data_IF_787854303074
#
_entry.id   IF_787854303074
#
_cell.length_a   1.000
_cell.length_b   1.000
_cell.length_c   1.000
_cell.angle_alpha   90.00
_cell.angle_beta   90.00
_cell.angle_gamma   90.00
#
_symmetry.space_group_name_H-M   'P 1'
#
loop_
_entity.id
_entity.type
_entity.pdbx_description
1 polymer ?
#
# COMPACT_ATOMS: atom_id res chain seq x y z
N UNK A 1 11.55 -8.19 9.28
CA UNK A 1 11.86 -6.82 8.36
C UNK A 1 13.05 -5.96 8.98
N UNK A 2 13.58 -5.34 8.80
CA UNK A 2 14.13 -4.35 9.67
C UNK A 2 13.89 -2.91 8.99
N UNK A 3 14.04 -1.76 9.74
CA UNK A 3 13.50 -0.80 9.71
C UNK A 3 14.07 -0.08 8.08
N UNK A 4 15.03 0.33 7.74
CA UNK A 4 15.25 0.29 6.29
C UNK A 4 14.56 -0.01 5.46
N UNK A 5 14.59 -1.35 5.50
CA UNK A 5 13.73 -2.05 4.22
C UNK A 5 12.48 -1.92 4.11
N UNK A 6 11.78 -2.00 5.03
CA UNK A 6 10.44 -1.12 5.12
C UNK A 6 10.25 0.09 4.50
N UNK A 7 11.02 1.07 5.34
CA UNK A 7 10.88 2.26 4.78
C UNK A 7 10.85 2.04 3.18
N UNK A 8 12.24 1.83 2.45
CA UNK A 8 12.27 1.53 1.09
C UNK A 8 11.36 1.28 0.23
N UNK A 9 10.62 -0.04 1.12
CA UNK A 9 9.72 -0.45 0.27
C UNK A 9 8.20 0.14 0.45
N UNK A 10 7.92 0.97 1.37
CA UNK A 10 7.02 2.09 1.34
C UNK A 10 7.44 3.12 0.59
N UNK A 11 8.44 3.56 0.24
CA UNK A 11 8.57 4.77 -0.55
C UNK A 11 8.59 3.97 -1.96
N UNK A 12 9.23 2.99 -2.17
CA UNK A 12 8.83 2.29 -3.86
C UNK A 12 7.05 2.21 -4.00
N UNK A 13 6.46 1.87 -3.01
CA UNK A 13 5.26 1.22 -2.97
C UNK A 13 4.44 2.83 -3.29
N UNK A 14 4.65 3.77 -2.69
CA UNK A 14 3.71 5.05 -2.86
C UNK A 14 4.52 5.88 -4.55
N UNK A 15 5.52 5.13 -4.74
CA UNK A 15 5.76 5.76 -5.99
C UNK A 15 4.68 4.93 -6.91
N UNK A 16 5.21 3.52 -6.92
CA UNK A 16 4.39 2.34 -7.82
C UNK A 16 2.66 3.34 -7.47
N UNK A 17 2.39 3.36 -6.70
CA UNK A 17 0.70 3.84 -6.56
C UNK A 17 0.41 4.88 -7.46
N UNK A 18 1.21 6.03 -7.25
CA UNK A 18 1.38 7.40 -7.94
C UNK A 18 0.97 7.12 -9.49
N UNK A 19 1.97 6.10 -9.98
CA UNK A 19 2.52 6.78 -11.60
C UNK A 19 1.50 5.67 -11.77
N UNK A 20 0.86 4.75 -10.85
CA UNK A 20 0.07 3.33 -11.57
C UNK A 20 -1.45 4.19 -12.40
N UNK A 21 -2.04 5.23 -11.65
CA UNK A 21 -2.98 6.06 -11.92
C UNK A 21 -2.71 6.74 -12.84
N UNK A 22 -1.09 7.44 -13.40
CA UNK A 22 -1.58 7.47 -14.32
C UNK A 22 -1.69 7.15 -16.08
N UNK A 23 -2.59 7.77 -17.05
CA UNK A 23 -3.31 6.49 -17.87
C UNK A 23 -2.01 6.60 -19.19
N UNK A 24 -0.75 6.28 -19.09
CA UNK A 24 0.86 6.14 -19.34
C UNK A 24 1.35 4.58 -19.71
N UNK A 25 0.84 4.18 -18.87
CA UNK A 25 1.16 2.93 -19.37
C UNK A 25 -0.33 1.75 -19.83
N UNK A 26 0.00 0.60 -20.19
CA UNK A 26 -0.85 -0.21 -20.85
C UNK A 26 -1.68 -0.93 -19.40
N UNK A 27 -0.59 -1.22 -18.65
CA UNK A 27 -1.15 -2.25 -17.01
C UNK A 27 -1.23 -1.16 -15.68
N UNK A 28 -1.29 0.18 -16.05
CA UNK A 28 -1.73 1.62 -15.16
C UNK A 28 -2.64 0.67 -13.98
N UNK A 29 -3.39 0.33 -13.60
CA UNK A 29 -4.25 -0.71 -12.82
C UNK A 29 -3.46 -1.58 -11.88
N UNK A 30 -2.66 -2.64 -12.75
CA UNK A 30 -1.50 -3.71 -12.02
C UNK A 30 -0.61 -2.67 -11.15
N UNK A 31 0.04 -1.77 -11.71
CA UNK A 31 1.03 -0.98 -11.58
C UNK A 31 0.90 -0.67 -10.11
N UNK A 32 -0.33 0.00 -9.91
CA UNK A 32 -0.88 0.68 -8.73
C UNK A 32 -1.34 -0.27 -7.87
N UNK A 33 -2.00 -1.79 -8.28
CA UNK A 33 -2.00 -2.71 -7.11
C UNK A 33 -0.46 -3.34 -6.73
N UNK A 34 0.64 -3.61 -7.27
CA UNK A 34 1.57 -3.84 -7.11
C UNK A 34 2.08 -2.69 -5.75
N UNK A 35 2.27 -1.61 -6.10
CA UNK A 35 2.39 -0.19 -5.28
C UNK A 35 2.08 -0.58 -4.12
N UNK A 36 0.17 -0.67 -3.78
CA UNK A 36 -0.25 -0.76 -2.67
C UNK A 36 -0.43 -2.18 -1.96
N UNK A 37 0.53 -3.42 -2.69
CA UNK A 37 0.57 -4.28 -1.93
C UNK A 37 2.54 -3.90 -0.96
N UNK A 38 3.08 -3.37 -2.03
CA UNK A 38 4.32 -3.07 -1.30
C UNK A 38 4.45 -1.92 -0.13
N UNK A 39 3.30 -1.19 -0.27
CA UNK A 39 3.20 0.23 0.63
C UNK A 39 2.49 -0.51 1.96
N UNK A 40 1.54 -1.94 1.66
CA UNK A 40 0.97 -2.72 2.95
C UNK A 40 2.20 -3.44 3.77
N UNK A 41 2.89 -4.16 2.74
CA UNK A 41 4.17 -4.80 3.32
C UNK A 41 5.30 -4.14 4.20
N UNK A 42 5.10 -2.95 4.13
CA UNK A 42 6.19 -1.69 4.82
C UNK A 42 5.56 -1.31 5.88
N UNK A 43 4.43 -0.97 5.58
CA UNK A 43 3.54 -0.40 6.80
C UNK A 43 3.53 -1.75 7.86
N UNK A 44 3.12 -3.52 7.42
CA UNK A 44 3.34 -4.50 8.18
C UNK A 44 4.69 -4.63 9.13
N UNK A 45 6.03 -3.82 7.97
CA UNK A 45 7.34 -3.93 8.69
C UNK A 45 7.44 -2.97 9.71
N UNK A 46 6.73 -1.67 9.69
CA UNK A 46 6.74 -0.86 11.08
C UNK A 46 6.33 -1.20 11.79
N UNK A 47 4.60 -1.52 11.75
CA UNK A 47 4.27 -2.51 12.51
C UNK A 47 4.50 -3.27 13.90
N UNK A 48 5.98 -4.42 12.64
CA UNK A 48 6.61 -5.24 13.80
C UNK A 48 7.55 -4.14 14.25
N UNK A 49 8.14 -3.22 13.70
CA UNK A 49 8.96 -2.74 14.36
C UNK A 49 8.56 -2.04 15.48
N UNK A 50 7.77 -1.26 15.62
CA UNK A 50 7.05 -0.53 16.63
C UNK A 50 6.70 -1.34 17.71
N UNK A 51 6.33 -2.82 17.45
CA UNK A 51 5.63 -2.94 18.18
C UNK A 51 4.15 -2.84 18.38
N UNK A 52 3.89 -2.38 17.31
CA UNK A 52 2.31 -1.65 17.56
C UNK A 52 1.55 -2.36 16.49
N UNK A 53 0.95 -3.15 16.78
CA UNK A 53 -0.04 -4.19 15.64
C UNK A 53 -1.15 -3.04 14.80
N UNK A 54 -1.82 -2.11 15.84
CA UNK A 54 -3.04 -0.96 15.23
C UNK A 54 -2.18 -0.28 14.14
N UNK A 55 -0.96 -0.07 13.71
CA UNK A 55 -0.29 0.66 12.70
C UNK A 55 -0.54 -0.33 10.84
N UNK A 56 -0.56 -1.67 11.28
CA UNK A 56 -0.90 -1.99 10.31
C UNK A 56 -2.41 -2.54 10.05
N UNK A 57 -3.05 -2.83 11.01
CA UNK A 57 -4.59 -3.24 10.86
C UNK A 57 -5.46 -2.02 10.75
N UNK A 58 -5.15 -1.08 11.08
CA UNK A 58 -5.51 0.31 10.04
C UNK A 58 -5.29 0.55 9.37
N UNK A 59 -4.37 0.29 8.68
CA UNK A 59 -4.29 0.32 6.92
C UNK A 59 -4.70 -0.37 6.69
N UNK A 60 -4.87 -1.41 6.92
CA UNK A 60 -5.49 -2.51 6.43
C UNK A 60 -6.89 -2.05 6.11
N UNK A 61 -7.48 -1.78 7.16
CA UNK A 61 -8.90 -1.74 7.25
C UNK A 61 -9.22 -0.48 6.43
N UNK A 62 -8.25 0.48 6.24
CA UNK A 62 -8.10 1.62 5.31
C UNK A 62 -8.50 1.39 3.72
N UNK A 63 -7.67 0.05 3.39
CA UNK A 63 -7.50 -0.08 2.14
C UNK A 63 -8.72 -1.27 1.95
N UNK A 64 -9.52 -2.22 2.80
CA UNK A 64 -10.19 -3.14 2.45
C UNK A 64 -11.73 -1.74 2.51
N UNK A 65 -11.77 -0.67 3.30
CA UNK A 65 -12.67 0.02 2.87
C UNK A 65 -13.12 0.80 2.05
N UNK A 66 -11.67 1.25 1.38
CA UNK A 66 -11.77 2.14 -0.01
C UNK A 66 -11.45 1.32 -1.24
N UNK A 67 -11.70 -0.26 -1.41
CA UNK A 67 -12.30 -1.46 -2.09
C UNK A 67 -13.83 -1.53 -2.04
N UNK A 68 -14.07 -1.48 -0.96
CA UNK A 68 -15.82 -1.75 -0.64
C UNK A 68 -16.76 -0.93 -1.03
N UNK A 69 -15.85 0.75 -0.78
CA UNK A 69 -16.43 2.00 -1.00
C UNK A 69 -16.59 2.19 -2.83
N UNK A 70 -15.55 1.97 -3.34
CA UNK A 70 -15.36 1.61 -4.66
C UNK A 70 -16.25 0.77 -5.74
N UNK A 71 -16.53 -0.48 -4.81
CA UNK A 71 -17.06 -1.17 -5.48
C UNK A 71 -18.81 -0.93 -4.99
N UNK A 72 -19.24 -0.41 -4.19
CA UNK A 72 -20.47 0.30 -3.62
C UNK A 72 -20.98 1.68 -4.32
N UNK A 73 -20.12 2.23 -4.74
CA UNK A 73 -20.55 3.24 -5.68
C UNK A 73 -20.32 3.27 -7.25
N UNK A 74 -19.99 2.21 -7.42
CA UNK A 74 -20.31 1.38 -9.17
C UNK A 74 -21.55 0.88 -9.39
#
# INVERSE_FOLDING_TARGET
MNFETSKNLGGVGAILMFIGVLPLFAYSGVISLVGLILTLIAVKGLADYYSEAGIFNNALYAVITAIAGGIATV
#
